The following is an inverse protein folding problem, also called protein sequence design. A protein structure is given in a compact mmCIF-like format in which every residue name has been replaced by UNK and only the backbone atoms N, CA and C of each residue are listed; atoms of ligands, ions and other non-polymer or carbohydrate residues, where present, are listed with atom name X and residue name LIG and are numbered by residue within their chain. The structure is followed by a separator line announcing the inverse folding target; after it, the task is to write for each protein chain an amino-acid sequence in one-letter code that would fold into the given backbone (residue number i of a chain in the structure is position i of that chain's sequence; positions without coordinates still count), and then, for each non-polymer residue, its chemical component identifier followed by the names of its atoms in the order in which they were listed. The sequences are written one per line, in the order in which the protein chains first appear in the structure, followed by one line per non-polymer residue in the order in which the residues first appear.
data_IF_738386333663
#
_entry.id   IF_738386333663
#
_cell.length_a   1.000
_cell.length_b   1.000
_cell.length_c   1.000
_cell.angle_alpha   90.00
_cell.angle_beta   90.00
_cell.angle_gamma   90.00
#
_symmetry.space_group_name_H-M   'P 1'
#
loop_
_entity.id
_entity.type
_entity.pdbx_description
1 polymer ?
#
# COMPACT_ATOMS: atom_id res chain seq x y z
N UNK A 1 -4.16 -9.77 18.87
CA UNK A 1 -4.87 -8.87 17.89
C UNK A 1 -6.32 -10.14 17.26
N UNK A 2 -7.47 -9.67 17.58
CA UNK A 2 -8.27 -10.32 16.87
C UNK A 2 -8.59 -10.01 15.24
N UNK A 3 -8.93 -9.93 14.36
CA UNK A 3 -9.56 -9.39 13.40
C UNK A 3 -10.27 -10.34 12.83
N UNK A 4 -11.50 -9.46 13.19
CA UNK A 4 -13.09 -10.56 12.44
C UNK A 4 -13.03 -10.07 11.26
N UNK A 5 -13.59 -11.41 10.17
CA UNK A 5 -14.17 -11.26 9.01
C UNK A 5 -15.30 -10.21 8.33
N UNK A 6 -16.15 -10.00 9.46
CA UNK A 6 -16.97 -8.71 9.33
C UNK A 6 -16.99 -7.35 9.49
N UNK A 7 -15.38 -7.62 9.86
CA UNK A 7 -15.01 -5.68 10.30
C UNK A 7 -13.74 -5.72 8.58
N UNK A 8 -13.72 -6.18 7.86
CA UNK A 8 -12.79 -6.31 6.57
C UNK A 8 -13.60 -5.87 5.72
N UNK A 9 -12.31 -4.58 4.91
CA UNK A 9 -13.00 -3.67 3.56
C UNK A 9 -13.59 -5.39 2.72
N UNK A 10 -15.16 -4.62 1.53
CA UNK A 10 -15.74 -5.73 0.92
C UNK A 10 -14.56 -6.54 0.19
N UNK A 11 -14.03 -5.45 -0.49
CA UNK A 11 -12.61 -6.53 -1.39
C UNK A 11 -11.65 -7.20 -0.72
N UNK A 12 -11.52 -6.71 0.10
CA UNK A 12 -10.88 -8.26 0.91
C UNK A 12 -10.91 -9.18 1.96
N UNK A 13 -12.82 -9.10 2.06
CA UNK A 13 -13.24 -10.23 2.39
C UNK A 13 -13.55 -11.47 1.74
N UNK A 14 -13.74 -10.78 0.38
CA UNK A 14 -14.57 -11.77 -1.18
C UNK A 14 -12.62 -12.39 -1.15
N UNK A 15 -11.65 -11.56 -1.24
CA UNK A 15 -10.48 -12.19 -1.49
C UNK A 15 -9.82 -13.21 -0.57
N UNK A 16 -10.45 -13.07 0.90
CA UNK A 16 -10.19 -14.07 2.09
C UNK A 16 -11.01 -15.36 1.98
N UNK A 17 -12.26 -15.05 1.48
CA UNK A 17 -13.36 -16.16 0.91
C UNK A 17 -12.95 -17.11 -0.13
N UNK A 18 -12.73 -16.67 -1.11
CA UNK A 18 -12.02 -17.04 -2.20
C UNK A 18 -10.71 -18.17 -1.78
N UNK A 19 -9.72 -17.77 -0.84
CA UNK A 19 -9.01 -18.38 -0.76
C UNK A 19 -9.14 -19.68 0.44
N UNK A 20 -10.17 -19.47 1.21
CA UNK A 20 -10.60 -20.11 1.79
C UNK A 20 -11.75 -21.14 0.98
N UNK A 21 -12.31 -21.11 0.21
CA UNK A 21 -13.09 -21.76 -0.83
C UNK A 21 -12.13 -22.89 -1.78
N UNK A 22 -11.13 -21.73 -2.38
CA UNK A 22 -10.26 -22.47 -3.41
C UNK A 22 -9.70 -23.30 -2.82
N UNK A 23 -8.67 -23.31 -1.76
CA UNK A 23 -7.59 -24.27 -0.75
C UNK A 23 -8.18 -24.96 0.20
N UNK A 24 -9.52 -25.07 0.29
CA UNK A 24 -9.61 -25.41 1.76
C UNK A 24 -9.54 -25.06 3.10
N UNK A 25 -8.90 -23.78 3.25
CA UNK A 25 -8.31 -22.94 4.23
C UNK A 25 -8.77 -22.19 5.42
N UNK A 26 -8.44 -22.12 6.57
CA UNK A 26 -9.05 -21.69 7.93
C UNK A 26 -8.71 -20.41 7.29
N UNK A 27 -9.65 -19.30 8.08
CA UNK A 27 -9.83 -17.83 7.82
C UNK A 27 -8.64 -17.07 8.36
N UNK A 28 -8.13 -17.69 9.51
CA UNK A 28 -6.57 -17.44 10.17
C UNK A 28 -5.79 -17.54 9.15
N UNK A 29 -5.40 -18.66 8.35
CA UNK A 29 -4.36 -18.73 7.39
C UNK A 29 -4.29 -18.25 6.01
N UNK A 30 -6.23 -17.99 5.83
CA UNK A 30 -6.26 -17.03 4.41
C UNK A 30 -5.92 -15.82 4.66
N UNK A 31 -6.17 -15.02 5.94
CA UNK A 31 -6.01 -13.82 6.26
C UNK A 31 -4.62 -13.44 6.31
N UNK A 32 -3.68 -14.46 7.11
CA UNK A 32 -2.39 -14.34 6.82
C UNK A 32 -1.58 -14.04 5.59
N UNK A 33 -2.47 -14.64 4.70
CA UNK A 33 -1.34 -14.78 3.04
C UNK A 33 -2.02 -13.45 2.58
N UNK A 34 -3.06 -12.50 2.78
CA UNK A 34 -3.26 -11.62 2.43
C UNK A 34 -2.52 -10.42 2.59
N UNK A 35 -2.41 -10.78 4.38
CA UNK A 35 -1.78 -9.68 5.38
C UNK A 35 0.00 -9.87 4.85
N UNK A 36 0.47 -10.79 4.41
CA UNK A 36 2.03 -11.16 4.32
C UNK A 36 1.86 -10.85 3.00
N UNK A 37 1.26 -10.82 1.58
CA UNK A 37 1.40 -10.16 0.33
C UNK A 37 0.83 -8.88 0.25
N UNK A 38 0.06 -8.14 0.76
CA UNK A 38 0.20 -6.89 1.32
C UNK A 38 1.55 -6.25 1.89
N UNK A 39 1.83 -6.65 2.55
CA UNK A 39 3.58 -6.50 3.27
C UNK A 39 4.31 -6.65 2.26
N UNK A 40 4.56 -7.88 1.65
CA UNK A 40 5.75 -7.58 0.56
C UNK A 40 5.62 -6.60 -0.57
N UNK A 41 4.24 -6.36 -0.84
CA UNK A 41 3.49 -5.35 -1.77
C UNK A 41 4.09 -3.93 -1.22
N UNK A 42 4.68 -4.06 -0.39
CA UNK A 42 4.80 -2.72 -0.03
C UNK A 42 3.86 -1.98 1.04
N UNK A 43 2.96 -2.70 1.12
CA UNK A 43 1.75 -1.50 2.32
C UNK A 43 2.24 -0.89 3.25
N UNK A 44 3.40 -1.57 4.23
CA UNK A 44 3.98 -0.26 5.46
C UNK A 44 5.14 0.61 4.53
N UNK A 45 5.45 0.36 3.36
CA UNK A 45 6.30 1.43 2.76
C UNK A 45 5.67 2.57 2.29
N UNK A 46 4.13 2.17 1.82
CA UNK A 46 3.38 3.06 1.26
C UNK A 46 2.99 4.02 2.32
N UNK A 47 2.24 3.41 3.82
CA UNK A 47 1.77 4.13 4.39
C UNK A 47 2.52 4.94 5.69
N UNK A 48 4.06 5.12 5.38
CA UNK A 48 5.16 4.83 6.48
C UNK A 48 6.22 6.07 5.93
N UNK A 49 6.05 6.37 4.15
CA UNK A 49 7.22 7.07 3.72
C UNK A 49 6.55 8.81 4.15
N UNK A 50 7.07 9.82 4.72
CA UNK A 50 7.01 10.90 5.20
C UNK A 50 7.87 11.53 3.31
N UNK A 51 6.83 11.94 2.80
CA UNK A 51 7.12 12.35 1.12
C UNK A 51 8.08 13.37 1.79
N UNK A 52 8.96 13.77 1.25
CA UNK A 52 10.00 14.81 1.02
C UNK A 52 9.11 15.69 0.66
N UNK A 53 9.02 16.57 1.12
CA UNK A 53 8.65 17.96 0.40
C UNK A 53 9.15 18.23 -0.40
N UNK A 54 8.41 18.02 -1.67
CA UNK A 54 8.98 18.51 -3.55
C UNK A 54 9.52 20.19 -2.98
N UNK A 55 10.45 20.32 -2.96
CA UNK A 55 11.77 21.46 -3.33
C UNK A 55 11.05 21.30 -4.60
N UNK A 56 10.03 22.29 -5.24
CA UNK A 56 10.20 22.82 -6.51
C UNK A 56 11.25 22.62 -7.20
N UNK A 57 11.96 21.79 -8.02
CA UNK A 57 13.12 22.10 -8.84
C UNK A 57 13.05 22.53 -10.50
N UNK A 58 11.62 23.94 -9.97
CA UNK A 58 11.68 25.20 -10.60
C UNK A 58 13.57 25.78 -10.69
N UNK A 59 14.37 25.56 -11.04
CA UNK A 59 15.71 25.85 -11.53
C UNK A 59 15.78 27.15 -11.87
N UNK A 60 16.08 28.51 -10.93
CA UNK A 60 15.16 29.79 -11.26
C UNK A 60 16.01 30.08 -12.38
N UNK A 61 15.04 30.26 -13.22
CA UNK A 61 15.38 30.45 -14.67
C UNK A 61 16.96 31.58 -14.53
N UNK A 62 17.68 31.17 -14.87
CA UNK A 62 18.90 32.40 -14.92
C UNK A 62 18.52 33.26 -15.87
N UNK A 63 18.27 34.76 -15.39
CA UNK A 63 17.94 35.50 -16.16
C UNK A 63 19.74 36.18 -16.86
N UNK A 64 20.40 34.98 -17.50
CA UNK A 64 21.51 35.70 -17.91
C UNK A 64 21.35 36.99 -18.75
N UNK A 65 21.02 38.07 -18.47
CA UNK A 65 21.31 39.37 -18.62
C UNK A 65 22.53 39.47 -18.56
N UNK A 66 23.21 39.02 -19.98
CA UNK A 66 24.45 39.53 -20.42
C UNK A 66 24.70 39.69 -21.84
N UNK A 67 23.79 41.00 -22.00
CA UNK A 67 23.96 42.08 -23.56
C UNK A 67 24.47 43.62 -22.85
N UNK A 68 25.60 43.26 -22.79
CA UNK A 68 26.58 44.59 -23.87
C UNK A 68 25.90 46.29 -24.04
#
# INVERSE_FOLDING_TARGET
MTVELERLPPKTRQRVEELMCTNGWNFSRAINEVMENAIACGALSEVGRKKAKVLQLVTPMRASGRDS
#
